data_IF_329659588982
#
_entry.id   IF_329659588982
#
_cell.length_a   1.000
_cell.length_b   1.000
_cell.length_c   1.000
_cell.angle_alpha   90.00
_cell.angle_beta   90.00
_cell.angle_gamma   90.00
#
_symmetry.space_group_name_H-M   'P 1'
#
loop_
_entity.id
_entity.type
_entity.pdbx_description
1 polymer ?
#
# COMPACT_ATOMS: atom_id res chain seq x y z
N UNK A 1 -3.01 -17.41 -11.32
CA UNK A 1 -2.29 -17.36 -10.29
C UNK A 1 -4.14 -16.32 -9.56
N UNK A 2 -4.21 -17.11 -8.11
CA UNK A 2 -4.85 -17.16 -7.24
C UNK A 2 -4.19 -15.43 -6.38
N UNK A 3 -5.20 -14.10 -6.91
CA UNK A 3 -4.20 -13.25 -6.11
C UNK A 3 -4.98 -12.43 -5.54
N UNK A 4 -5.23 -11.67 -4.36
CA UNK A 4 -5.65 -11.17 -3.30
C UNK A 4 -5.32 -9.75 -3.28
N UNK A 5 -6.35 -8.71 -3.12
CA UNK A 5 -5.84 -7.68 -2.33
C UNK A 5 -7.06 -7.24 -1.57
N UNK A 6 -6.12 -6.47 -1.01
CA UNK A 6 -6.62 -6.12 0.61
C UNK A 6 -6.59 -4.54 0.55
N UNK A 7 -7.43 -3.57 0.51
CA UNK A 7 -7.51 -2.69 0.16
C UNK A 7 -8.03 -1.85 -1.26
N UNK A 8 -8.91 -2.85 -2.03
CA UNK A 8 -9.01 -2.80 -3.06
C UNK A 8 -10.07 -1.53 -3.26
N UNK A 9 -10.89 -1.54 -2.10
CA UNK A 9 -11.50 -0.06 -2.56
C UNK A 9 -10.98 1.33 -2.11
N UNK A 10 -9.79 1.46 -2.00
CA UNK A 10 -8.88 2.93 -2.58
C UNK A 10 -8.10 2.93 -3.89
N UNK A 11 -7.51 4.36 -4.06
CA UNK A 11 -7.37 4.20 -5.58
C UNK A 11 -6.34 3.38 -6.10
N UNK A 12 -4.95 3.00 -5.23
CA UNK A 12 -3.47 1.96 -5.88
C UNK A 12 -4.29 0.16 -5.75
N UNK A 13 -5.43 0.02 -4.83
CA UNK A 13 -6.03 -1.27 -4.77
C UNK A 13 -6.74 -1.42 -5.50
N UNK A 14 -7.64 -0.37 -6.44
CA UNK A 14 -8.22 -0.24 -7.39
C UNK A 14 -7.84 -0.88 -8.51
N UNK A 15 -6.57 -0.24 -9.35
CA UNK A 15 -6.45 -0.64 -9.89
C UNK A 15 -4.85 -1.27 -10.34
N UNK A 16 -4.42 -1.69 -8.91
CA UNK A 16 -4.02 -3.53 -8.78
C UNK A 16 -4.94 -4.75 -8.98
N UNK A 17 -6.16 -4.49 -8.28
CA UNK A 17 -7.54 -5.33 -8.71
C UNK A 17 -7.69 -5.47 -10.39
N UNK A 18 -8.09 -4.10 -10.77
CA UNK A 18 -7.82 -4.16 -12.56
C UNK A 18 -6.69 -4.64 -13.38
N UNK A 19 -5.89 -4.76 -13.23
CA UNK A 19 -4.29 -5.12 -13.16
C UNK A 19 -4.68 -6.64 -13.33
N UNK A 20 -4.69 -7.01 -11.88
CA UNK A 20 -5.00 -8.87 -12.06
C UNK A 20 -5.41 -8.92 -12.62
N UNK A 21 -6.87 -8.87 -12.76
CA UNK A 21 -8.22 -9.35 -13.48
C UNK A 21 -7.40 -8.82 -15.27
N UNK A 22 -7.26 -8.22 -15.75
CA UNK A 22 -6.62 -7.69 -17.40
C UNK A 22 -5.22 -8.90 -17.61
N UNK A 23 -4.54 -9.13 -17.09
CA UNK A 23 -3.76 -10.41 -16.76
C UNK A 23 -4.12 -11.68 -16.88
N UNK A 24 -5.21 -12.20 -16.24
CA UNK A 24 -5.68 -12.84 -16.83
C UNK A 24 -5.85 -14.36 -15.10
N UNK A 25 -5.72 -13.06 -14.48
CA UNK A 25 -5.61 -13.70 -12.55
C UNK A 25 -7.22 -14.02 -12.14
N UNK A 26 -7.10 -15.05 -11.25
CA UNK A 26 -8.18 -15.17 -10.22
C UNK A 26 -7.83 -13.84 -9.83
N UNK A 27 -9.08 -12.81 -9.19
CA UNK A 27 -9.00 -12.05 -8.44
C UNK A 27 -10.11 -12.01 -7.03
N UNK A 28 -9.52 -12.44 -5.92
CA UNK A 28 -9.99 -12.51 -4.75
C UNK A 28 -9.85 -10.23 -3.64
N UNK A 29 -11.01 -9.73 -3.76
CA UNK A 29 -11.07 -8.78 -2.53
C UNK A 29 -11.30 -9.45 -1.18
N UNK A 30 -10.46 -8.85 -0.53
CA UNK A 30 -10.39 -8.72 1.31
C UNK A 30 -10.71 -7.65 1.68
N UNK A 31 -11.94 -7.36 2.45
CA UNK A 31 -12.78 -6.10 2.69
C UNK A 31 -13.08 -6.30 4.22
N UNK A 32 -13.48 -4.96 4.66
CA UNK A 32 -14.06 -5.04 6.13
C UNK A 32 -15.54 -5.48 5.48
N UNK A 33 -16.60 -5.28 6.41
CA UNK A 33 -18.22 -5.04 6.37
C UNK A 33 -18.74 -4.11 5.95
N UNK A 34 -17.88 -3.12 6.59
CA UNK A 34 -18.28 -1.34 6.04
C UNK A 34 -17.53 -1.29 4.62
N UNK A 35 -16.78 -2.01 3.42
CA UNK A 35 -16.31 -1.18 2.77
C UNK A 35 -17.17 -1.84 1.36
N UNK A 36 -17.43 -0.72 0.81
CA UNK A 36 -18.45 -0.32 -0.76
C UNK A 36 -17.71 -0.83 -1.80
N UNK A 37 -17.73 -2.26 -1.76
CA UNK A 37 -17.20 -3.41 -2.54
C UNK A 37 -17.99 -3.48 -4.28
N UNK A 38 -19.18 -2.90 -4.27
CA UNK A 38 -20.19 -2.94 -5.35
C UNK A 38 -19.18 -2.22 -6.47
N UNK A 39 -18.41 -1.10 -6.19
CA UNK A 39 -17.92 -0.63 -6.97
C UNK A 39 -16.46 -1.54 -8.03
N UNK A 40 -16.47 -2.36 -7.51
CA UNK A 40 -15.49 -3.25 -8.06
C UNK A 40 -16.30 -4.70 -8.77
N UNK A 41 -17.76 -4.77 -8.45
CA UNK A 41 -18.32 -5.70 -9.14
C UNK A 41 -18.46 -5.60 -10.40
N UNK A 42 -17.83 -5.21 -11.55
CA UNK A 42 -17.59 -5.44 -12.55
C UNK A 42 -16.25 -6.58 -13.23
N UNK A 43 -15.45 -6.47 -11.50
CA UNK A 43 -14.38 -7.16 -12.38
C UNK A 43 -14.89 -8.52 -11.65
N UNK A 44 -16.02 -8.90 -11.55
CA UNK A 44 -15.89 -10.13 -10.88
C UNK A 44 -15.54 -10.70 -9.80
N UNK A 45 -15.24 -10.29 -9.05
CA UNK A 45 -13.96 -10.70 -7.74
C UNK A 45 -14.86 -12.04 -7.30
N UNK A 46 -13.73 -13.05 -6.54
CA UNK A 46 -14.02 -13.40 -5.44
C UNK A 46 -14.41 -12.68 -4.06
N UNK A 47 -15.05 -12.42 -3.22
CA UNK A 47 -15.15 -11.61 -1.73
C UNK A 47 -14.85 -12.19 -0.52
N UNK A 48 -13.98 -11.84 -0.07
CA UNK A 48 -13.55 -12.16 1.51
C UNK A 48 -13.82 -11.46 2.74
N UNK A 49 -14.61 -11.77 3.80
CA UNK A 49 -14.69 -10.44 4.69
C UNK A 49 -13.37 -10.31 5.58
N UNK A 50 -12.85 -9.59 6.40
CA UNK A 50 -11.35 -9.41 7.08
C UNK A 50 -11.20 -8.03 7.77
N UNK A 51 -11.26 -8.37 8.95
CA UNK A 51 -10.91 -6.97 9.28
C UNK A 51 -9.01 -6.64 10.24
N UNK A 52 -8.36 -5.84 9.81
CA UNK A 52 -6.90 -5.92 10.04
C UNK A 52 -6.36 -6.63 11.60
N UNK A 53 -7.64 -6.13 12.61
CA UNK A 53 -7.29 -6.30 13.79
C UNK A 53 -7.51 -8.02 14.07
N UNK A 54 -8.45 -8.65 12.89
CA UNK A 54 -8.90 -10.02 13.28
C UNK A 54 -8.10 -11.50 12.69
N UNK A 55 -7.10 -11.61 13.65
CA UNK A 55 -5.91 -12.59 12.77
C UNK A 55 -6.88 -13.74 12.50
N UNK A 56 -8.11 -13.99 12.93
CA UNK A 56 -8.67 -15.71 12.84
C UNK A 56 -9.22 -15.33 11.32
N UNK A 57 -10.40 -13.79 11.02
CA UNK A 57 -10.27 -13.65 9.66
C UNK A 57 -9.14 -13.35 8.98
N UNK A 58 -8.46 -13.24 8.86
CA UNK A 58 -7.39 -12.50 8.32
C UNK A 58 -6.78 -14.22 7.84
N UNK A 59 -6.84 -14.71 8.73
CA UNK A 59 -6.52 -16.32 8.83
C UNK A 59 -7.24 -17.00 7.72
N UNK A 60 -8.14 -17.40 7.80
CA UNK A 60 -9.57 -17.67 6.98
C UNK A 60 -9.39 -17.19 5.69
N UNK A 61 -9.49 -15.70 5.15
CA UNK A 61 -9.81 -14.39 4.16
C UNK A 61 -8.23 -14.84 3.08
N UNK A 62 -6.93 -15.15 3.59
CA UNK A 62 -5.95 -15.45 3.25
C UNK A 62 -6.02 -17.10 2.55
N UNK A 63 -6.09 -17.99 2.72
CA UNK A 63 -6.33 -19.21 2.50
C UNK A 63 -6.88 -19.73 1.54
N UNK A 64 -5.33 -20.48 0.60
CA UNK A 64 -5.75 -20.89 -0.48
C UNK A 64 -5.34 -20.20 -1.86
N UNK A 65 -4.47 -18.85 -1.32
CA UNK A 65 -4.12 -17.83 -2.25
C UNK A 65 -2.63 -18.14 -2.74
N UNK A 66 -2.28 -17.88 -3.78
CA UNK A 66 -0.96 -17.92 -4.34
C UNK A 66 -0.45 -16.43 -4.35
N UNK A 67 -0.89 -15.17 -3.97
CA UNK A 67 -0.39 -14.35 -3.39
C UNK A 67 -1.18 -12.86 -3.38
N UNK A 68 -0.90 -11.69 -2.47
CA UNK A 68 -1.31 -10.79 -1.95
C UNK A 68 -0.84 -10.05 -1.89
N UNK A 69 -1.70 -8.71 -2.35
CA UNK A 69 -1.28 -6.96 -2.61
C UNK A 69 -1.92 -6.74 -1.11
N UNK A 70 -1.42 -6.15 -0.15
CA UNK A 70 -1.40 -5.39 1.23
C UNK A 70 -0.89 -4.12 0.63
N UNK A 71 -2.62 -2.92 0.03
CA UNK A 71 -2.49 -1.72 -0.06
C UNK A 71 -3.27 -1.01 0.65
N UNK A 72 -3.88 -1.60 1.81
CA UNK A 72 -4.95 -1.24 2.95
C UNK A 72 -4.06 -0.19 3.80
N UNK A 73 -3.65 0.81 3.38
CA UNK A 73 -2.72 1.95 3.94
C UNK A 73 -2.83 3.06 5.19
N UNK A 74 -2.13 2.59 6.53
CA UNK A 74 -2.66 3.08 7.82
C UNK A 74 -2.95 4.82 7.17
N UNK A 75 -3.69 5.52 7.98
CA UNK A 75 -3.19 7.11 8.03
C UNK A 75 -3.62 7.05 9.39
N UNK A 76 -2.87 8.06 10.22
CA UNK A 76 -2.58 8.50 11.41
C UNK A 76 -4.02 9.49 11.57
N UNK A 77 -4.65 9.20 12.52
CA UNK A 77 -5.83 9.79 13.20
C UNK A 77 -5.29 11.04 14.63
N UNK A 78 -4.16 11.04 14.87
CA UNK A 78 -3.95 11.39 15.94
C UNK A 78 -2.95 12.12 16.25
N UNK A 79 -2.53 12.94 15.29
CA UNK A 79 -0.39 13.37 14.52
C UNK A 79 0.08 13.57 15.19
N UNK A 80 -0.24 14.21 16.45
CA UNK A 80 0.69 14.59 17.93
C UNK A 80 1.18 13.60 18.80
N UNK A 81 0.61 12.35 18.77
CA UNK A 81 0.47 11.03 19.27
C UNK A 81 1.59 9.99 18.54
N UNK A 82 1.99 10.46 17.64
CA UNK A 82 3.00 9.78 16.44
C UNK A 82 3.37 8.09 17.28
N UNK A 83 3.53 8.38 18.05
CA UNK A 83 4.07 6.63 18.38
C UNK A 83 2.98 5.80 19.09
N UNK A 84 2.06 6.17 19.31
CA UNK A 84 0.52 5.78 19.67
C UNK A 84 0.36 5.11 17.72
N UNK A 85 0.39 6.19 17.19
CA UNK A 85 -0.20 6.10 15.86
C UNK A 85 0.78 4.92 15.07
N UNK A 86 2.03 5.08 15.01
CA UNK A 86 3.27 3.65 14.38
C UNK A 86 2.89 2.44 15.49
N UNK A 87 2.58 2.35 16.73
CA UNK A 87 2.25 1.32 17.26
C UNK A 87 1.23 0.74 16.37
N UNK A 88 -0.27 1.39 16.56
CA UNK A 88 -1.58 0.86 15.67
C UNK A 88 -1.11 0.16 14.49
N UNK A 89 -0.53 1.11 13.82
CA UNK A 89 -0.02 0.52 12.08
C UNK A 89 0.43 -0.67 12.50
N UNK A 90 1.87 -0.70 12.82
CA UNK A 90 2.11 -2.08 13.10
C UNK A 90 1.68 -3.27 13.66
N UNK A 91 0.60 -2.94 14.60
CA UNK A 91 -0.20 -3.63 14.89
C UNK A 91 -1.44 -4.76 14.07
N UNK A 92 -1.64 -4.13 13.60
CA UNK A 92 -2.77 -3.81 12.33
C UNK A 92 -1.77 -5.24 11.08
N UNK A 93 -0.45 -4.71 11.03
CA UNK A 93 -0.05 -5.28 9.76
C UNK A 93 0.61 -6.47 10.46
N UNK A 94 0.78 -6.70 11.70
CA UNK A 94 1.58 -7.88 13.08
C UNK A 94 0.56 -9.17 12.19
N UNK A 95 -0.89 -8.61 12.76
CA UNK A 95 -2.24 -9.60 12.34
C UNK A 95 -1.93 -10.72 10.83
N UNK A 96 -1.85 -9.62 9.91
CA UNK A 96 -1.93 -9.52 8.18
C UNK A 96 -0.38 -11.08 8.51
N UNK A 97 0.99 -10.22 8.60
CA UNK A 97 2.12 -11.19 8.60
C UNK A 97 1.91 -12.02 8.88
N UNK A 98 1.70 -12.27 10.20
CA UNK A 98 1.25 -13.55 10.72
C UNK A 98 0.41 -14.60 10.36
N UNK A 99 -0.87 -14.19 9.74
CA UNK A 99 -1.76 -14.78 9.02
C UNK A 99 -1.30 -15.07 7.47
N UNK A 100 -0.21 -14.23 7.35
CA UNK A 100 -0.10 -14.45 5.69
C UNK A 100 1.33 -15.87 6.12
N UNK A 101 1.97 -16.43 7.37
CA UNK A 101 2.94 -16.55 7.09
C UNK A 101 2.22 -18.18 7.58
N UNK A 102 0.66 -18.02 8.46
CA UNK A 102 0.33 -19.62 8.86
C UNK A 102 -0.02 -20.25 7.56
N UNK A 103 -0.65 -19.14 6.37
CA UNK A 103 -1.04 -19.91 5.73
C UNK A 103 0.08 -20.25 4.24
N UNK A 104 1.16 -19.77 5.02
CA UNK A 104 2.09 -20.16 3.37
C UNK A 104 2.25 -19.07 2.27
N UNK A 105 1.34 -18.34 2.53
CA UNK A 105 0.81 -17.24 1.30
C UNK A 105 2.55 -17.34 0.37
N UNK A 106 2.72 -17.82 -0.31
CA UNK A 106 3.90 -18.06 -1.71
C UNK A 106 4.22 -16.27 -2.21
N UNK A 107 3.34 -15.34 -2.13
CA UNK A 107 3.97 -14.14 -2.72
C UNK A 107 3.57 -13.24 -2.32
N UNK A 108 3.75 -12.31 -1.27
CA UNK A 108 3.65 -10.82 -0.87
C UNK A 108 3.96 -9.32 -1.32
N UNK A 109 2.63 -8.66 -1.67
CA UNK A 109 3.34 -7.19 -2.00
C UNK A 109 2.77 -6.22 -0.91
N UNK A 110 3.63 -5.82 -0.01
CA UNK A 110 3.37 -4.80 0.70
C UNK A 110 3.75 -3.38 -0.32
N UNK A 111 2.21 -2.39 -0.64
CA UNK A 111 2.42 -1.07 -0.62
C UNK A 111 2.30 -0.10 0.17
N UNK A 112 3.68 0.30 0.44
CA UNK A 112 4.55 1.57 1.02
C UNK A 112 4.16 2.68 0.43
N UNK A 113 5.85 3.76 0.66
CA UNK A 113 5.12 5.06 0.02
C UNK A 113 6.59 5.60 -0.17
N UNK A 114 6.45 6.60 -1.20
CA UNK A 114 8.07 6.75 -1.48
C UNK A 114 8.50 7.84 -0.01
N UNK A 115 7.44 8.50 0.69
CA UNK A 115 7.99 9.16 1.93
C UNK A 115 8.26 8.41 3.02
N UNK A 116 8.74 6.45 2.98
CA UNK A 116 9.36 5.87 3.75
C UNK A 116 10.76 6.41 3.57
N UNK A 117 11.32 7.07 2.57
CA UNK A 117 12.32 7.01 2.05
C UNK A 117 12.94 8.58 2.50
N UNK A 118 14.44 8.73 3.10
CA UNK A 118 15.09 9.92 3.45
C UNK A 118 15.19 10.61 1.99
N UNK A 119 15.20 11.67 2.60
CA UNK A 119 15.70 12.49 1.38
C UNK A 119 17.54 12.62 0.65
N UNK A 120 17.70 12.55 -0.36
CA UNK A 120 19.09 12.30 -1.03
C UNK A 120 20.06 12.89 -0.60
N UNK A 121 21.19 12.91 0.38
CA UNK A 121 21.60 14.10 1.09
C UNK A 121 22.30 15.02 0.45
N UNK A 122 22.87 14.62 -0.77
CA UNK A 122 23.70 15.82 -2.02
C UNK A 122 22.22 16.24 -2.75
N UNK A 123 20.89 16.45 -2.41
CA UNK A 123 19.91 16.92 -2.91
C UNK A 123 19.07 16.59 -4.47
N UNK A 124 20.19 15.08 -4.68
CA UNK A 124 19.84 14.07 -5.67
C UNK A 124 18.39 13.81 -6.28
N UNK A 125 17.21 13.39 -6.61
CA UNK A 125 16.70 12.32 -6.66
C UNK A 125 16.37 11.05 -5.67
N UNK A 126 15.58 11.13 -5.33
CA UNK A 126 15.88 9.89 -4.31
C UNK A 126 15.73 8.52 -4.83
N UNK A 127 16.25 7.35 -4.58
CA UNK A 127 15.75 6.41 -5.05
C UNK A 127 15.51 4.72 -3.84
N UNK A 128 14.94 3.48 -4.23
CA UNK A 128 14.47 2.97 -3.56
C UNK A 128 16.15 2.44 -2.67
N UNK A 129 17.35 2.52 -2.90
CA UNK A 129 18.38 2.12 -2.16
C UNK A 129 18.60 3.52 -1.09
N UNK A 130 17.79 4.13 -0.60
CA UNK A 130 18.22 5.12 0.19
C UNK A 130 17.28 4.74 1.49
N UNK A 131 18.05 4.73 2.50
CA UNK A 131 17.55 4.68 4.19
C UNK A 131 18.14 5.37 5.23
N UNK A 132 17.15 5.32 6.15
CA UNK A 132 17.36 6.50 7.36
C UNK A 132 18.25 5.72 7.85
N UNK A 133 19.37 6.20 8.51
CA UNK A 133 20.39 5.76 9.78
C UNK A 133 19.68 5.79 11.23
N UNK A 134 18.48 5.86 11.32
CA UNK A 134 17.72 5.45 12.48
C UNK A 134 16.14 5.74 12.44
N UNK A 135 16.03 6.18 13.55
CA UNK A 135 14.27 7.14 14.02
C UNK A 135 14.31 8.31 13.14
N UNK A 136 13.44 8.61 11.78
CA UNK A 136 13.19 9.83 11.00
C UNK A 136 12.84 11.08 12.57
N UNK A 137 13.61 11.39 12.51
CA UNK A 137 13.19 13.13 13.22
C UNK A 137 12.71 14.14 13.21
N UNK A 138 11.64 14.55 13.33
CA UNK A 138 10.78 16.06 12.73
C UNK A 138 10.16 15.92 11.68
N UNK A 139 9.62 14.15 11.53
CA UNK A 139 9.03 14.11 10.60
C UNK A 139 7.18 14.05 11.33
N UNK A 140 6.10 13.96 10.55
CA UNK A 140 4.57 13.96 10.71
C UNK A 140 4.78 12.91 11.01
N UNK A 141 3.54 12.36 11.45
CA UNK A 141 2.89 10.79 12.11
C UNK A 141 2.78 10.21 11.11
N UNK A 142 2.32 10.73 9.60
CA UNK A 142 2.06 9.89 8.42
C UNK A 142 3.79 9.18 8.11
N UNK A 143 4.67 10.36 7.86
CA UNK A 143 5.56 9.73 7.19
C UNK A 143 6.55 8.64 8.22
N UNK A 144 6.57 8.93 9.68
CA UNK A 144 6.62 8.37 10.70
C UNK A 144 5.96 6.65 10.72
N UNK A 145 4.60 6.43 10.08
CA UNK A 145 3.81 4.98 10.30
C UNK A 145 4.40 4.48 8.74
N UNK A 146 4.58 5.59 7.50
CA UNK A 146 4.93 4.80 6.65
C UNK A 146 6.84 4.43 6.27
N UNK A 147 7.48 4.89 7.28
CA UNK A 147 8.85 4.76 7.59
C UNK A 147 8.80 3.19 8.84
N UNK A 148 7.91 3.14 9.92
CA UNK A 148 7.91 2.35 10.68
C UNK A 148 7.51 0.68 9.79
N UNK A 149 6.23 0.75 8.82
CA UNK A 149 5.81 -0.09 8.49
C UNK A 149 6.50 -0.36 6.78
N UNK A 150 7.16 0.36 6.23
CA UNK A 150 8.63 -0.33 5.47
C UNK A 150 9.50 -0.93 6.08
N UNK A 151 10.27 -0.63 7.62
CA UNK A 151 10.96 -1.70 8.02
C UNK A 151 10.45 -2.53 8.51
N UNK A 152 9.26 -2.53 8.64
CA UNK A 152 8.50 -3.86 9.22
C UNK A 152 8.83 -4.98 7.88
N UNK A 153 8.21 -4.63 6.98
CA UNK A 153 8.08 -5.27 5.48
C UNK A 153 9.64 -5.62 5.29
N UNK A 154 10.45 -4.98 5.93
CA UNK A 154 11.78 -5.40 4.75
C UNK A 154 12.23 -6.64 6.56
N UNK A 155 11.92 -6.20 7.45
CA UNK A 155 12.16 -7.06 8.31
C UNK A 155 11.54 -8.77 8.35
N UNK A 156 9.99 -8.31 7.74
CA UNK A 156 9.52 -9.42 7.88
C UNK A 156 10.12 -10.28 6.64
N UNK A 157 10.41 -10.07 5.72
CA UNK A 157 11.52 -10.15 4.33
C UNK A 157 12.89 -11.19 4.89
N UNK A 158 13.55 -10.61 5.95
CA UNK A 158 14.97 -10.86 6.45
C UNK A 158 14.56 -12.31 7.51
N UNK A 159 13.13 -12.12 8.18
CA UNK A 159 12.53 -13.47 8.87
C UNK A 159 12.18 -14.74 7.91
N UNK A 160 12.26 -14.80 6.76
CA UNK A 160 12.08 -15.69 5.49
C UNK A 160 10.11 -15.30 4.63
N UNK A 161 9.40 -14.83 5.23
CA UNK A 161 8.41 -13.83 4.70
C UNK A 161 8.63 -13.35 3.42
N UNK A 162 7.95 -14.04 2.03
CA UNK A 162 8.18 -13.87 0.49
C UNK A 162 7.65 -12.76 0.29
N UNK A 163 8.12 -10.94 1.04
CA UNK A 163 7.75 -10.09 0.88
C UNK A 163 8.44 -9.05 -0.33
N UNK A 164 7.80 -8.41 -0.89
CA UNK A 164 8.10 -8.04 -1.83
C UNK A 164 7.92 -6.34 -1.43
N UNK A 165 8.09 -4.94 -1.87
CA UNK A 165 7.69 -3.66 -1.19
C UNK A 165 7.65 -2.96 -2.31
N UNK A 166 6.62 -2.30 -2.61
CA UNK A 166 6.03 -1.40 -3.87
C UNK A 166 6.24 -0.33 -2.95
N UNK A 167 6.41 1.19 -3.64
CA UNK A 167 7.09 2.57 -3.51
C UNK A 167 6.52 3.54 -4.01
N UNK A 168 5.18 3.59 -4.64
CA UNK A 168 4.33 4.46 -5.25
C UNK A 168 5.12 5.71 -4.77
N UNK A 169 5.01 6.68 -5.86
CA UNK A 169 5.24 8.30 -5.41
C UNK A 169 4.10 8.94 -5.44
N UNK A 170 3.75 10.03 -5.68
CA UNK A 170 2.30 10.78 -6.19
C UNK A 170 1.32 10.34 -7.31
N UNK A 171 0.45 9.27 -7.34
CA UNK A 171 -0.26 8.95 -7.89
C UNK A 171 -1.94 9.48 -7.88
N UNK A 172 -2.01 10.09 -9.56
CA UNK A 172 -2.80 10.81 -9.91
C UNK A 172 -3.31 9.43 -10.82
N UNK A 173 -4.86 9.97 -10.88
CA UNK A 173 -5.95 8.83 -11.85
C UNK A 173 -7.39 8.91 -11.44
N UNK A 174 -8.10 8.13 -12.24
CA UNK A 174 -8.91 8.39 -12.28
C UNK A 174 -9.92 7.58 -10.99
N UNK A 175 -11.07 6.91 -10.74
CA UNK A 175 -11.59 6.69 -9.54
C UNK A 175 -10.94 6.95 -7.76
N UNK A 176 -10.34 8.13 -7.69
CA UNK A 176 -9.84 8.83 -6.38
C UNK A 176 -11.30 8.94 -6.03
N UNK A 177 -12.00 7.93 -5.71
CA UNK A 177 -13.72 8.34 -5.11
C UNK A 177 -13.39 9.34 -3.44
N UNK A 178 -12.18 9.09 -2.40
CA UNK A 178 -11.90 9.71 -1.49
C UNK A 178 -11.21 10.57 -1.93
N UNK A 179 -11.33 11.81 -2.39
CA UNK A 179 -10.15 12.36 -2.93
C UNK A 179 -8.64 13.01 -1.97
N UNK A 180 -7.76 12.21 -2.30
CA UNK A 180 -6.41 12.66 -1.33
C UNK A 180 -5.96 13.28 -2.43
N UNK A 181 -4.73 13.13 -3.26
CA UNK A 181 -4.05 13.60 -4.17
C UNK A 181 -4.89 14.64 -5.34
N UNK A 182 -5.47 13.45 -5.39
CA UNK A 182 -6.97 14.23 -6.64
C UNK A 182 -7.57 15.41 -6.43
N UNK A 183 -7.73 15.70 -4.87
CA UNK A 183 -8.24 16.96 -4.54
C UNK A 183 -7.70 18.33 -4.95
N UNK A 184 -6.53 17.67 -5.35
CA UNK A 184 -5.24 18.74 -5.82
C UNK A 184 -5.64 19.67 -7.24
N UNK A 185 -6.04 18.74 -8.18
CA UNK A 185 -6.41 18.53 -9.58
C UNK A 185 -7.63 19.60 -9.84
N UNK A 186 -9.02 18.98 -8.51
CA UNK A 186 -10.28 19.55 -8.61
C UNK A 186 -10.24 20.84 -8.06
N UNK A 187 -9.27 21.38 -7.21
CA UNK A 187 -9.29 22.52 -6.46
C UNK A 187 -8.51 23.68 -7.26
N UNK A 188 -7.79 23.18 -8.17
CA UNK A 188 -6.99 23.78 -9.37
C UNK A 188 -8.25 24.08 -10.42
N UNK A 189 -8.62 23.01 -10.78
CA UNK A 189 -9.44 23.42 -11.86
C UNK A 189 -11.14 23.99 -11.34
N UNK A 190 -11.16 24.23 -10.23
CA UNK A 190 -12.16 25.08 -9.69
C UNK A 190 -11.85 26.30 -9.09
N UNK A 191 -10.28 26.91 -9.38
CA UNK A 191 -9.37 28.03 -9.10
C UNK A 191 -9.96 28.48 -7.18
N UNK A 192 -9.78 27.80 -6.94
CA UNK A 192 -9.86 27.44 -4.85
C UNK A 192 -8.22 27.42 -4.55
N UNK A 193 -7.26 27.30 -5.57
CA UNK A 193 -5.35 27.23 -5.73
C UNK A 193 -5.13 28.64 -5.70
N UNK A 194 -5.06 29.46 -4.57
CA UNK A 194 -4.83 31.03 -4.71
C UNK A 194 -2.83 30.76 -5.19
N UNK A 195 -2.63 29.80 -4.47
CA UNK A 195 -0.59 29.60 -4.23
C UNK A 195 0.02 28.41 -4.48
N UNK A 196 1.31 28.31 -4.84
CA UNK A 196 2.23 27.11 -5.20
C UNK A 196 3.57 27.16 -4.26
N UNK A 197 3.38 26.03 -3.79
CA UNK A 197 4.65 25.72 -3.29
C UNK A 197 5.59 25.06 -4.24
N UNK A 198 6.48 25.62 -4.31
CA UNK A 198 7.63 25.32 -5.45
C UNK A 198 8.45 23.74 -5.30
N UNK A 199 8.98 23.08 -6.37
CA UNK A 199 9.24 21.87 -5.62
C UNK A 199 8.87 20.98 -7.02
N UNK A 200 9.96 19.79 -6.55
CA UNK A 200 9.37 18.33 -8.05
C UNK A 200 8.94 17.58 -7.01
N UNK A 201 8.29 16.75 -8.00
CA UNK A 201 7.71 15.67 -7.73
C UNK A 201 7.26 14.36 -8.45
N UNK A 202 7.72 13.05 -8.14
CA UNK A 202 7.89 11.77 -9.07
C UNK A 202 5.95 11.49 -9.04
N UNK A 203 5.16 11.54 -10.24
CA UNK A 203 4.44 11.46 -10.32
C UNK A 203 3.89 10.56 -11.85
N UNK A 204 2.65 9.36 -10.95
CA UNK A 204 2.28 8.44 -11.96
C UNK A 204 0.82 8.01 -11.96
N UNK A 205 0.85 8.18 -13.28
CA UNK A 205 -0.51 7.42 -13.91
C UNK A 205 -1.32 6.02 -12.70
N UNK A 206 -2.42 6.41 -11.96
CA UNK A 206 -3.10 5.15 -11.26
C UNK A 206 -3.13 3.76 -11.93
N UNK A 207 -3.54 3.93 -12.96
CA UNK A 207 -3.15 2.43 -13.71
C UNK A 207 -1.91 1.87 -13.89
N UNK A 208 -1.30 3.14 -14.27
CA UNK A 208 0.10 2.42 -14.77
C UNK A 208 1.20 2.25 -13.03
N UNK A 209 0.73 2.73 -11.95
CA UNK A 209 0.60 2.07 -10.72
C UNK A 209 0.64 0.41 -10.43
N UNK A 210 -0.70 0.85 -10.51
CA UNK A 210 -1.92 -0.24 -10.69
C UNK A 210 -0.72 -1.86 -11.44
N UNK A 211 -0.97 -1.29 -12.66
CA UNK A 211 0.48 -2.38 -13.36
C UNK A 211 1.66 -2.71 -13.02
N UNK A 212 2.28 -1.54 -12.63
CA UNK A 212 3.41 -1.88 -11.70
C UNK A 212 3.93 -2.42 -10.29
N UNK A 213 2.41 -2.53 -9.54
CA UNK A 213 2.31 -3.32 -8.70
C UNK A 213 2.15 -4.48 -8.88
N UNK A 214 1.76 -4.91 -9.71
CA UNK A 214 1.28 -6.70 -10.31
C UNK A 214 2.89 -6.82 -10.92
N UNK A 215 3.41 -6.33 -11.47
CA UNK A 215 4.97 -7.01 -12.38
C UNK A 215 5.59 -6.70 -10.76
N UNK A 216 5.82 -5.79 -10.09
CA UNK A 216 6.31 -6.09 -8.79
C UNK A 216 6.25 -7.21 -7.86
N UNK A 217 4.78 -7.45 -7.69
CA UNK A 217 4.32 -8.41 -7.15
C UNK A 217 4.80 -9.64 -7.85
N UNK A 218 4.88 -10.10 -9.00
CA UNK A 218 5.13 -11.39 -9.94
C UNK A 218 7.09 -11.63 -10.12
N UNK A 219 7.28 -10.20 -10.24
CA UNK A 219 9.02 -10.56 -10.36
C UNK A 219 10.07 -9.89 -9.23
N UNK A 220 9.25 -8.85 -8.24
CA UNK A 220 10.27 -8.52 -7.84
C UNK A 220 11.18 -9.33 -6.91
N UNK A 221 12.04 -8.96 -6.49
CA UNK A 221 12.67 -9.62 -5.46
C UNK A 221 12.76 -9.78 -3.84
N UNK A 222 12.58 -10.58 -2.86
CA UNK A 222 12.54 -10.92 -1.87
C UNK A 222 12.90 -9.35 -1.31
N UNK A 223 12.36 -9.52 -0.56
CA UNK A 223 13.07 -7.77 0.62
C UNK A 223 13.20 -6.52 -0.61
N UNK A 224 13.16 -6.57 -1.57
CA UNK A 224 13.43 -5.50 -2.16
C UNK A 224 12.47 -4.15 -2.11
N UNK A 225 12.63 -2.97 -2.55
CA UNK A 225 11.75 -1.99 -2.58
C UNK A 225 12.09 -1.77 -4.49
N UNK A 226 10.69 -1.08 -4.83
CA UNK A 226 10.14 -0.98 -6.37
C UNK A 226 9.65 0.71 -6.68
#
# INVERSE_FOLDING_TARGET
MKIAVLGATGLLGHHAARAIKAAGHELVLIHRPSSQIQRLAYLQPECRVAELYDYRGLERALSGLDAVIFSAGYYPKRPRRWQEEVASALDQTNHFYAACQHNKVPRILYVGSAFALPMHPQGLPGHEGLFYEGLPTGKSAYVMCKWALDEQAREQARGGLPVVIGIPGMVLGELDIGPTTGRLITAIGRGEMSHYVPGRRNVIDAGEAGRGLLQTLERGRIGERY
#
